data_IF_227615134552
#
_entry.id   IF_227615134552
#
_cell.length_a   1.000
_cell.length_b   1.000
_cell.length_c   1.000
_cell.angle_alpha   90.00
_cell.angle_beta   90.00
_cell.angle_gamma   90.00
#
_symmetry.space_group_name_H-M   'P 1'
#
loop_
_entity.id
_entity.type
_entity.pdbx_description
1 polymer ?
#
# COMPACT_ATOMS: atom_id res chain seq x y z
N UNK A 1 15.04 -47.61 10.82
CA UNK A 1 14.96 -46.95 11.54
C UNK A 1 14.73 -47.89 12.88
N UNK A 2 14.33 -48.68 13.17
CA UNK A 2 14.33 -49.70 14.11
C UNK A 2 15.82 -50.00 14.78
N UNK A 3 16.79 -50.44 14.00
CA UNK A 3 17.83 -50.83 14.10
C UNK A 3 19.36 -49.52 14.58
N UNK A 4 18.70 -48.71 13.79
CA UNK A 4 19.46 -47.31 14.50
C UNK A 4 19.41 -46.75 15.68
N UNK A 5 17.94 -46.98 15.91
CA UNK A 5 17.17 -46.48 17.42
C UNK A 5 18.11 -47.90 18.37
N UNK A 6 18.53 -48.67 18.13
CA UNK A 6 18.71 -50.20 19.10
C UNK A 6 20.38 -49.71 19.04
N UNK A 7 21.07 -49.34 17.99
CA UNK A 7 22.35 -49.03 18.18
C UNK A 7 23.02 -47.50 18.61
N UNK A 8 22.17 -46.52 18.47
CA UNK A 8 22.26 -44.97 18.84
C UNK A 8 21.50 -45.17 20.12
N UNK A 9 22.48 -45.68 21.48
CA UNK A 9 22.05 -45.85 23.09
C UNK A 9 23.08 -45.23 23.35
N UNK A 10 23.16 -44.70 24.42
CA UNK A 10 24.40 -44.84 25.15
C UNK A 10 25.31 -43.81 24.41
N UNK A 11 24.93 -42.53 23.89
CA UNK A 11 26.13 -41.80 23.28
C UNK A 11 26.84 -40.90 24.28
N UNK A 12 27.80 -40.50 24.03
CA UNK A 12 28.41 -39.46 24.75
C UNK A 12 28.63 -37.96 24.14
N UNK A 13 28.30 -37.02 24.49
CA UNK A 13 28.32 -35.76 23.95
C UNK A 13 29.62 -35.43 23.97
N UNK A 14 30.04 -35.17 22.51
CA UNK A 14 31.04 -34.78 22.42
C UNK A 14 31.39 -33.08 22.14
N UNK A 15 30.36 -32.44 21.73
CA UNK A 15 29.92 -31.21 21.69
C UNK A 15 28.52 -31.05 20.42
N UNK A 16 28.26 -29.44 20.59
CA UNK A 16 27.44 -29.19 19.71
C UNK A 16 28.12 -27.89 18.98
N UNK A 17 27.55 -28.19 17.85
CA UNK A 17 27.73 -26.70 16.51
C UNK A 17 26.43 -26.02 16.47
N UNK A 18 26.68 -24.50 16.33
CA UNK A 18 25.34 -23.91 15.91
C UNK A 18 25.84 -23.24 14.57
N UNK A 19 24.74 -23.01 13.92
CA UNK A 19 24.87 -22.02 12.48
C UNK A 19 23.94 -21.37 12.20
N UNK A 20 24.43 -20.42 12.19
CA UNK A 20 23.86 -18.74 12.15
C UNK A 20 23.50 -18.46 11.08
N UNK A 21 22.28 -18.63 10.55
CA UNK A 21 22.02 -18.01 9.40
C UNK A 21 21.87 -16.41 9.15
N UNK A 22 22.81 -15.95 8.09
CA UNK A 22 22.96 -14.36 7.96
C UNK A 22 22.20 -13.80 7.12
N UNK A 23 21.12 -12.66 7.97
CA UNK A 23 20.58 -12.09 7.40
C UNK A 23 21.36 -10.72 6.01
N UNK A 24 20.54 -10.43 5.44
CA UNK A 24 20.92 -9.59 4.63
C UNK A 24 21.21 -8.33 5.21
N UNK A 25 22.61 -7.69 4.55
CA UNK A 25 22.42 -6.63 5.63
C UNK A 25 21.78 -5.35 5.53
N UNK A 26 21.57 -4.84 6.80
CA UNK A 26 20.22 -4.26 7.01
C UNK A 26 18.97 -4.73 6.98
N UNK A 27 18.87 -5.56 7.12
CA UNK A 27 17.47 -5.86 6.99
C UNK A 27 16.68 -5.90 8.20
N UNK A 28 17.26 -6.04 9.53
CA UNK A 28 16.75 -5.60 11.12
C UNK A 28 16.00 -4.24 11.01
N UNK A 29 17.33 -3.17 10.00
CA UNK A 29 16.85 -1.77 10.73
C UNK A 29 15.81 -1.42 9.42
N UNK A 30 16.02 -1.98 7.97
CA UNK A 30 14.65 -2.03 7.16
C UNK A 30 13.09 -1.81 7.67
N UNK A 31 13.20 -3.15 8.45
CA UNK A 31 11.70 -3.94 8.72
C UNK A 31 11.51 -2.93 9.99
N UNK A 32 12.19 -2.45 11.14
CA UNK A 32 12.18 -1.42 12.05
C UNK A 32 11.61 -0.57 11.65
N UNK A 33 12.24 0.23 10.53
CA UNK A 33 11.69 1.53 9.82
C UNK A 33 10.59 1.39 9.35
N UNK A 34 10.57 0.58 8.39
CA UNK A 34 9.02 -0.13 8.04
C UNK A 34 8.12 -0.37 8.91
N UNK A 35 7.91 -0.75 9.89
CA UNK A 35 7.18 -0.58 11.23
C UNK A 35 7.03 0.63 11.79
N UNK A 36 7.99 1.24 11.87
CA UNK A 36 7.61 2.79 12.29
C UNK A 36 6.81 3.34 11.34
N UNK A 37 6.71 3.40 10.17
CA UNK A 37 5.84 3.86 9.30
C UNK A 37 4.61 3.49 9.15
N UNK A 38 4.63 2.75 10.14
CA UNK A 38 3.10 1.52 9.78
C UNK A 38 2.42 0.77 9.24
N UNK A 39 3.70 -0.05 8.03
CA UNK A 39 3.75 -0.67 7.74
C UNK A 39 3.84 -2.42 8.18
N UNK A 40 2.70 -2.86 8.10
CA UNK A 40 2.45 -4.62 9.07
C UNK A 40 3.19 -5.27 8.01
N UNK A 41 4.15 -6.10 8.89
CA UNK A 41 5.00 -6.92 8.05
C UNK A 41 4.58 -8.57 8.20
N UNK A 42 4.84 -9.44 7.31
CA UNK A 42 4.08 -10.51 7.67
C UNK A 42 5.06 -11.45 6.49
N UNK A 43 5.55 -12.67 7.36
CA UNK A 43 6.51 -13.56 6.88
C UNK A 43 6.09 -14.51 6.40
N UNK A 44 6.16 -15.28 5.14
CA UNK A 44 5.92 -16.27 4.33
C UNK A 44 6.78 -17.19 4.22
N UNK A 45 7.34 -18.16 4.90
CA UNK A 45 8.70 -19.27 4.40
C UNK A 45 8.41 -20.54 4.59
N UNK A 46 8.89 -21.29 3.61
CA UNK A 46 8.67 -22.56 3.64
C UNK A 46 9.60 -23.31 4.52
N UNK A 47 10.06 -22.76 5.11
CA UNK A 47 11.15 -23.25 6.29
C UNK A 47 10.41 -23.55 7.49
N UNK A 48 10.93 -24.66 8.53
CA UNK A 48 10.49 -25.07 10.06
C UNK A 48 10.40 -24.04 10.66
N UNK A 49 9.21 -24.51 11.24
CA UNK A 49 8.65 -23.00 12.45
C UNK A 49 9.61 -22.53 13.62
N UNK A 50 10.77 -23.60 13.63
CA UNK A 50 11.65 -23.11 15.01
C UNK A 50 13.25 -22.08 14.09
N UNK A 51 13.57 -22.41 13.24
CA UNK A 51 13.65 -21.58 12.11
C UNK A 51 13.07 -20.54 12.03
N UNK A 52 11.97 -19.89 11.34
CA UNK A 52 11.32 -18.86 11.12
C UNK A 52 11.34 -17.82 12.27
N UNK A 53 10.93 -19.00 13.25
CA UNK A 53 11.19 -18.00 14.48
C UNK A 53 12.03 -17.11 14.98
N UNK A 54 13.13 -17.83 14.83
CA UNK A 54 14.85 -17.05 15.20
C UNK A 54 15.19 -16.19 14.13
N UNK A 55 14.49 -16.64 12.83
CA UNK A 55 14.86 -15.41 11.18
C UNK A 55 13.92 -13.85 12.10
N UNK A 56 12.41 -14.31 12.34
CA UNK A 56 11.89 -13.25 12.96
C UNK A 56 11.86 -12.68 14.30
N UNK A 57 12.45 -13.25 15.11
CA UNK A 57 13.85 -12.17 16.35
C UNK A 57 14.54 -11.53 16.17
N UNK A 58 15.34 -12.28 14.84
CA UNK A 58 17.05 -11.60 14.19
C UNK A 58 16.18 -10.29 13.81
N UNK A 59 15.31 -10.26 13.01
CA UNK A 59 14.80 -9.03 12.11
C UNK A 59 14.64 -8.01 12.86
N UNK A 60 13.95 -8.34 14.75
CA UNK A 60 13.17 -7.39 15.16
C UNK A 60 11.89 -7.49 14.79
N UNK A 61 11.06 -8.53 14.07
CA UNK A 61 9.88 -8.96 13.61
C UNK A 61 9.06 -9.52 15.22
N UNK A 62 9.92 -10.16 15.92
CA UNK A 62 9.12 -10.63 17.00
C UNK A 62 9.99 -10.10 18.17
N UNK A 63 9.45 -9.59 19.43
CA UNK A 63 10.18 -9.25 20.29
C UNK A 63 9.49 -10.26 21.34
N UNK A 64 10.32 -10.38 22.85
CA UNK A 64 9.87 -11.13 24.13
C UNK A 64 8.67 -10.31 24.53
N UNK A 65 8.27 -8.96 24.39
CA UNK A 65 7.08 -8.40 25.09
C UNK A 65 5.80 -8.76 24.37
N UNK A 66 6.33 -9.00 23.42
CA UNK A 66 4.62 -9.49 21.73
C UNK A 66 3.70 -10.46 22.57
N UNK A 67 2.58 -10.97 22.65
CA UNK A 67 1.89 -11.92 22.90
C UNK A 67 2.20 -12.49 21.93
N UNK A 68 2.48 -14.04 21.74
CA UNK A 68 2.44 -14.89 20.67
C UNK A 68 1.16 -15.97 20.44
N UNK A 69 0.40 -15.78 19.95
CA UNK A 69 -0.28 -16.64 19.34
C UNK A 69 0.25 -17.74 18.51
N UNK A 70 0.20 -18.81 18.33
CA UNK A 70 1.07 -20.19 18.05
C UNK A 70 -0.26 -21.39 17.33
N UNK A 71 -0.30 -21.16 15.96
CA UNK A 71 -1.11 -22.47 16.15
C UNK A 71 -0.71 -23.67 15.03
N UNK A 72 -0.55 -24.83 15.21
CA UNK A 72 1.03 -25.48 15.05
C UNK A 72 -0.18 -26.85 15.18
N UNK A 73 0.27 -27.86 13.85
CA UNK A 73 -0.07 -29.26 13.45
C UNK A 73 0.82 -30.24 14.64
N UNK A 74 1.69 -29.71 15.19
CA UNK A 74 2.60 -30.34 15.70
C UNK A 74 2.17 -31.06 17.39
N UNK A 75 0.66 -30.79 17.48
CA UNK A 75 0.36 -30.94 18.90
C UNK A 75 0.59 -32.50 18.80
N UNK A 76 0.16 -32.98 20.50
CA UNK A 76 0.26 -34.14 20.71
C UNK A 76 -1.19 -35.18 20.12
N UNK A 77 -1.99 -34.20 20.52
CA UNK A 77 -3.09 -34.29 20.00
C UNK A 77 -3.36 -34.47 18.68
N UNK A 78 -2.68 -34.04 18.00
CA UNK A 78 -3.03 -34.00 16.48
C UNK A 78 -2.06 -35.13 15.93
N UNK A 79 -0.95 -35.51 16.34
CA UNK A 79 0.09 -36.60 16.55
C UNK A 79 -0.55 -37.84 16.85
N UNK A 80 -1.23 -38.01 18.07
CA UNK A 80 -1.89 -39.23 17.72
C UNK A 80 -3.24 -39.75 17.46
N UNK A 81 -3.86 -38.96 16.55
CA UNK A 81 -5.13 -38.87 15.41
C UNK A 81 -4.15 -39.14 14.00
N UNK A 82 -3.20 -38.50 13.69
CA UNK A 82 -2.52 -38.97 12.72
C UNK A 82 -1.77 -40.36 12.59
N UNK A 83 -1.29 -41.14 13.57
CA UNK A 83 -1.36 -42.24 14.14
C UNK A 83 -2.11 -43.05 13.62
N UNK A 84 -3.40 -42.71 13.85
CA UNK A 84 -4.46 -43.56 13.78
C UNK A 84 -4.86 -44.04 12.18
N UNK A 85 -4.63 -42.96 11.26
CA UNK A 85 -4.09 -43.05 9.47
C UNK A 85 -5.34 -42.88 9.35
N UNK A 86 -6.51 -42.26 9.38
CA UNK A 86 -7.77 -41.85 8.68
C UNK A 86 -7.92 -40.70 8.09
N UNK A 87 -7.79 -40.17 7.18
CA UNK A 87 -7.16 -39.16 6.38
C UNK A 87 -8.93 -38.21 6.82
N UNK A 88 -9.34 -38.69 6.57
CA UNK A 88 -11.30 -37.75 6.56
C UNK A 88 -11.07 -37.31 8.14
N UNK A 89 -10.98 -38.39 9.06
CA UNK A 89 -11.23 -38.26 10.71
C UNK A 89 -9.68 -36.59 11.07
N UNK A 90 -8.85 -36.94 10.02
CA UNK A 90 -7.65 -35.95 10.55
C UNK A 90 -7.92 -34.90 10.16
N UNK A 91 -8.50 -34.72 8.99
CA UNK A 91 -8.95 -33.38 8.35
C UNK A 91 -9.71 -32.67 9.16
N UNK A 92 -11.26 -33.66 9.77
CA UNK A 92 -12.27 -32.94 10.75
C UNK A 92 -11.86 -32.61 11.62
N UNK A 93 -10.71 -33.38 12.66
CA UNK A 93 -10.32 -32.79 14.02
C UNK A 93 -9.23 -31.64 13.91
N UNK A 94 -8.06 -31.70 12.79
CA UNK A 94 -7.45 -30.61 12.69
C UNK A 94 -8.02 -29.53 12.89
N UNK A 95 -9.38 -29.65 11.28
CA UNK A 95 -10.14 -28.35 11.06
C UNK A 95 -11.15 -27.31 12.32
N UNK A 96 -11.25 -28.35 13.26
CA UNK A 96 -12.42 -28.35 14.14
C UNK A 96 -11.06 -27.59 15.57
N UNK A 97 -9.81 -28.24 15.70
CA UNK A 97 -8.74 -27.86 16.58
C UNK A 97 -8.66 -26.06 16.17
N UNK A 98 -8.02 -26.25 14.76
CA UNK A 98 -7.64 -24.56 14.07
C UNK A 98 -8.90 -23.71 14.74
N UNK A 99 -10.25 -24.61 14.58
CA UNK A 99 -11.41 -23.42 14.66
C UNK A 99 -11.48 -22.83 16.03
N UNK A 100 -11.44 -23.93 17.10
CA UNK A 100 -11.18 -23.47 18.37
C UNK A 100 -10.04 -22.69 18.60
N UNK A 101 -8.70 -22.96 18.50
CA UNK A 101 -7.39 -22.17 18.76
C UNK A 101 -7.94 -20.79 18.39
N UNK A 102 -8.27 -20.59 16.61
CA UNK A 102 -8.43 -19.16 16.17
C UNK A 102 -9.94 -18.54 17.73
N UNK A 103 -10.36 -19.29 17.87
CA UNK A 103 -11.77 -18.66 18.79
C UNK A 103 -11.04 -17.84 19.52
N UNK A 104 -10.24 -18.64 20.37
CA UNK A 104 -9.56 -18.62 21.49
C UNK A 104 -8.71 -17.70 21.46
N UNK A 105 -7.46 -17.51 20.70
CA UNK A 105 -6.77 -16.28 20.15
C UNK A 105 -7.15 -14.90 19.77
N UNK A 106 -9.00 -14.94 18.83
CA UNK A 106 -9.34 -13.97 18.91
C UNK A 106 -9.96 -13.24 19.79
N UNK A 107 -10.37 -14.14 20.98
CA UNK A 107 -11.12 -13.16 22.33
C UNK A 107 -9.72 -13.11 23.26
N UNK A 108 -9.14 -13.70 23.13
CA UNK A 108 -7.90 -12.99 24.20
C UNK A 108 -7.39 -11.70 23.56
N UNK A 109 -7.33 -12.01 22.06
CA UNK A 109 -7.06 -10.29 21.18
C UNK A 109 -7.70 -9.59 21.49
N UNK A 110 -8.78 -9.82 21.82
CA UNK A 110 -9.91 -8.56 21.97
C UNK A 110 -9.65 -7.97 23.37
N UNK A 111 -9.24 -8.95 24.57
CA UNK A 111 -9.07 -8.38 25.75
C UNK A 111 -8.05 -7.34 25.79
N UNK A 112 -6.84 -7.27 24.80
CA UNK A 112 -5.68 -6.48 24.85
C UNK A 112 -5.79 -5.18 24.18
N UNK A 113 -6.98 -5.49 23.17
CA UNK A 113 -7.38 -4.29 22.69
C UNK A 113 -7.90 -3.33 23.45
N UNK A 114 -9.15 -3.14 24.26
CA UNK A 114 -9.39 -2.66 25.30
C UNK A 114 -8.61 -2.06 27.06
N UNK A 115 -7.33 -2.44 26.46
CA UNK A 115 -6.39 -2.00 27.51
C UNK A 115 -5.47 -0.91 26.30
N UNK A 116 -5.19 0.45 27.25
CA UNK A 116 -4.03 1.26 26.53
C UNK A 116 -3.26 1.01 26.02
N UNK A 117 -2.68 -0.03 27.23
CA UNK A 117 -0.91 -0.36 27.16
C UNK A 117 -0.83 -2.03 27.06
N UNK A 118 -1.97 -2.59 26.20
CA UNK A 118 -1.58 -3.76 25.83
C UNK A 118 0.01 -4.08 25.03
N UNK A 119 0.14 -5.51 25.21
CA UNK A 119 1.57 -5.85 24.11
C UNK A 119 0.79 -6.32 23.16
N UNK A 120 2.20 -5.44 21.83
CA UNK A 120 1.56 -6.34 20.92
C UNK A 120 1.66 -7.80 20.61
N UNK A 121 0.90 -7.80 19.64
CA UNK A 121 0.41 -9.35 19.18
C UNK A 121 1.28 -9.59 18.15
N UNK A 122 1.76 -11.02 17.74
CA UNK A 122 1.99 -11.33 16.88
C UNK A 122 1.63 -13.23 16.71
N UNK A 123 1.10 -13.68 15.36
CA UNK A 123 0.63 -14.96 15.27
C UNK A 123 1.53 -15.69 14.28
N UNK A 124 1.93 -16.95 14.71
CA UNK A 124 2.72 -17.72 13.79
C UNK A 124 1.84 -18.98 13.56
N UNK A 125 1.69 -19.36 12.41
CA UNK A 125 0.98 -20.10 11.50
C UNK A 125 1.54 -21.39 10.94
N UNK A 126 1.31 -22.85 11.21
CA UNK A 126 2.00 -23.96 10.60
C UNK A 126 1.14 -24.26 8.98
N UNK A 127 2.06 -24.41 7.79
CA UNK A 127 1.17 -24.63 6.61
C UNK A 127 0.06 -25.53 6.43
N UNK A 128 0.13 -26.49 7.48
CA UNK A 128 -0.98 -27.59 7.91
C UNK A 128 -1.78 -26.86 8.25
N UNK A 129 -2.06 -26.03 9.18
CA UNK A 129 -3.10 -25.48 9.75
C UNK A 129 -3.76 -24.17 9.09
N UNK A 130 -3.07 -23.70 8.01
CA UNK A 130 -3.20 -22.40 7.31
C UNK A 130 -4.05 -23.22 6.64
N UNK A 131 -4.02 -24.24 5.77
CA UNK A 131 -4.55 -25.07 4.68
C UNK A 131 -6.32 -24.75 5.22
N UNK A 132 -6.35 -25.36 6.39
CA UNK A 132 -7.93 -25.49 6.96
C UNK A 132 -8.44 -23.85 7.65
N UNK A 133 -7.39 -22.91 8.38
CA UNK A 133 -7.37 -21.53 8.32
C UNK A 133 -8.32 -21.07 7.00
N UNK A 134 -7.59 -21.51 6.08
CA UNK A 134 -8.05 -20.49 4.76
C UNK A 134 -9.27 -20.92 4.08
N UNK A 135 -10.26 -21.64 4.56
CA UNK A 135 -11.27 -22.52 4.22
C UNK A 135 -12.28 -21.09 4.13
N UNK A 136 -13.28 -21.49 3.46
CA UNK A 136 -14.24 -20.03 3.50
C UNK A 136 -15.24 -19.91 4.74
N UNK A 137 -15.34 -20.87 5.37
CA UNK A 137 -15.85 -20.76 7.07
C UNK A 137 -14.85 -20.03 8.01
N UNK A 138 -13.29 -20.20 8.13
CA UNK A 138 -12.95 -19.80 8.62
C UNK A 138 -11.48 -18.64 8.36
N UNK A 139 -11.93 -18.42 7.26
CA UNK A 139 -10.74 -17.58 6.34
C UNK A 139 -11.04 -15.72 7.18
N UNK A 140 -12.22 -15.45 7.21
CA UNK A 140 -12.81 -14.39 8.19
C UNK A 140 -12.28 -14.24 9.30
N UNK A 141 -12.32 -15.32 10.51
CA UNK A 141 -11.92 -15.32 11.66
C UNK A 141 -10.32 -15.24 11.65
N UNK A 142 -9.70 -15.92 10.67
CA UNK A 142 -8.21 -15.72 10.98
C UNK A 142 -7.84 -14.48 10.19
N UNK A 143 -8.30 -13.91 9.27
CA UNK A 143 -8.11 -12.40 8.52
C UNK A 143 -8.24 -11.55 9.68
N UNK A 144 -9.24 -11.45 10.76
CA UNK A 144 -9.46 -10.62 12.01
C UNK A 144 -8.53 -10.41 12.99
N UNK A 145 -8.41 -11.98 12.85
CA UNK A 145 -6.93 -12.01 14.21
C UNK A 145 -5.84 -11.69 13.55
N UNK A 146 -5.59 -11.93 11.88
CA UNK A 146 -3.74 -11.38 11.58
C UNK A 146 -4.13 -9.46 11.79
N UNK A 147 -4.99 -9.17 10.76
CA UNK A 147 -5.22 -7.72 11.49
C UNK A 147 -4.99 -7.08 12.13
N UNK A 148 -5.30 -7.75 13.36
CA UNK A 148 -5.11 -7.38 14.55
C UNK A 148 -3.50 -7.34 15.48
N UNK A 149 -3.33 -8.36 14.37
CA UNK A 149 -1.45 -8.56 14.80
C UNK A 149 -0.51 -7.89 14.16
N UNK A 150 -0.03 -7.58 15.18
CA UNK A 150 1.67 -6.45 14.42
C UNK A 150 2.02 -7.24 13.68
N UNK A 151 2.59 -8.61 13.84
CA UNK A 151 3.55 -9.09 12.47
C UNK A 151 2.87 -10.59 12.32
N UNK A 152 2.67 -11.05 11.79
CA UNK A 152 2.54 -12.61 11.41
C UNK A 152 3.19 -13.22 10.87
N UNK A 153 3.73 -14.83 11.11
CA UNK A 153 4.93 -15.93 10.44
C UNK A 153 3.67 -16.81 10.03
N UNK A 154 4.65 -17.11 8.19
CA UNK A 154 3.38 -18.71 8.34
C UNK A 154 4.80 -19.33 8.15
N UNK A 155 4.90 -20.54 8.43
CA UNK A 155 5.85 -21.49 8.53
C UNK A 155 5.60 -22.89 7.33
N UNK A 156 6.36 -23.75 7.04
CA UNK A 156 6.12 -24.59 5.98
C UNK A 156 4.94 -24.54 4.91
N UNK A 157 4.76 -23.24 4.47
CA UNK A 157 3.98 -22.69 3.56
C UNK A 157 4.40 -22.82 1.86
N UNK A 158 3.08 -23.50 1.04
CA UNK A 158 3.79 -23.89 0.07
C UNK A 158 3.42 -22.65 -1.10
N UNK A 159 3.83 -22.62 -2.50
CA UNK A 159 3.77 -21.05 -3.11
C UNK A 159 2.11 -21.33 -3.51
N UNK A 160 1.67 -22.07 -3.35
CA UNK A 160 0.07 -21.96 -3.69
C UNK A 160 -0.59 -20.97 -2.11
N UNK A 161 -0.11 -21.55 -1.12
CA UNK A 161 -0.67 -20.84 0.21
C UNK A 161 0.09 -19.27 0.68
N UNK A 162 1.18 -19.32 -0.16
CA UNK A 162 1.44 -17.60 -0.37
C UNK A 162 0.78 -16.47 -0.78
N UNK A 163 0.09 -17.61 -2.13
CA UNK A 163 -0.83 -16.68 -3.00
C UNK A 163 -1.86 -16.50 -2.05
N UNK A 164 -2.88 -17.57 -1.54
CA UNK A 164 -3.86 -17.49 -1.31
C UNK A 164 -4.16 -16.77 -0.14
N UNK A 165 -2.97 -16.66 0.73
CA UNK A 165 -2.54 -15.81 1.82
C UNK A 165 -2.88 -13.75 1.33
N UNK A 166 -1.85 -13.83 0.45
CA UNK A 166 -1.48 -12.31 0.19
C UNK A 166 -3.44 -11.86 -0.67
N UNK A 167 -3.88 -13.02 -1.16
CA UNK A 167 -5.51 -12.55 -1.75
C UNK A 167 -6.29 -12.53 -0.73
N UNK A 168 -6.51 -13.34 0.21
CA UNK A 168 -7.43 -13.33 1.30
C UNK A 168 -6.88 -11.73 1.90
N UNK A 169 -5.46 -11.40 2.20
CA UNK A 169 -5.41 -9.76 2.98
C UNK A 169 -5.80 -8.95 1.69
N UNK A 170 -5.48 -8.68 0.42
CA UNK A 170 -5.65 -7.81 -0.43
C UNK A 170 -7.47 -7.82 -1.00
N UNK A 171 -8.23 -8.65 -0.39
CA UNK A 171 -9.53 -8.82 -1.39
C UNK A 171 -10.37 -8.62 0.39
N UNK A 172 -9.88 -9.20 1.54
CA UNK A 172 -10.53 -9.02 2.44
C UNK A 172 -10.05 -7.56 3.80
N UNK A 173 -9.00 -7.29 3.49
CA UNK A 173 -8.84 -5.86 4.51
C UNK A 173 -8.52 -4.71 3.55
N UNK A 174 -8.91 -4.61 2.53
CA UNK A 174 -9.70 -3.57 1.70
C UNK A 174 -8.02 -2.42 1.78
N UNK A 175 -6.94 -3.13 2.13
CA UNK A 175 -5.85 -2.28 2.09
C UNK A 175 -4.46 -2.72 0.58
N UNK A 176 -3.94 -1.67 0.55
CA UNK A 176 -2.58 -2.13 -0.29
C UNK A 176 -1.37 -2.88 -0.05
N UNK A 177 -1.66 -4.42 -0.87
CA UNK A 177 -0.18 -5.28 0.12
C UNK A 177 0.96 -5.13 -1.26
N UNK A 178 1.90 -5.18 -0.60
CA UNK A 178 2.99 -5.60 -1.33
C UNK A 178 3.99 -6.52 -1.01
N UNK A 179 3.97 -7.15 -1.79
CA UNK A 179 4.46 -9.19 -1.94
C UNK A 179 6.34 -8.67 -2.20
N UNK A 180 7.02 -9.23 -1.83
CA UNK A 180 8.29 -8.92 -1.90
C UNK A 180 9.38 -10.96 -2.25
N UNK A 181 9.81 -11.50 -2.97
CA UNK A 181 10.79 -12.34 -2.80
C UNK A 181 11.91 -12.65 -3.89
N UNK A 182 12.65 -13.48 -4.35
CA UNK A 182 13.62 -13.54 -5.02
C UNK A 182 13.89 -15.30 -5.45
N UNK A 183 12.64 -15.97 -4.93
CA UNK A 183 13.05 -17.62 -6.00
C UNK A 183 11.68 -17.40 -6.59
N UNK A 184 11.59 -18.75 -7.44
CA UNK A 184 10.25 -19.03 -8.01
C UNK A 184 8.97 -19.56 -7.28
N UNK A 185 9.25 -19.58 -5.70
CA UNK A 185 8.34 -19.95 -5.29
C UNK A 185 7.72 -18.79 -4.87
N UNK A 186 8.22 -17.67 -4.97
CA UNK A 186 7.22 -16.02 -4.87
C UNK A 186 6.60 -15.75 -5.49
N UNK A 187 6.66 -15.67 -6.41
CA UNK A 187 6.41 -15.60 -8.13
C UNK A 187 4.48 -15.47 -8.11
N UNK A 188 3.95 -16.79 -7.45
CA UNK A 188 2.69 -16.79 -7.39
C UNK A 188 2.41 -15.50 -6.25
N UNK A 189 2.75 -15.60 -5.51
CA UNK A 189 2.81 -14.42 -4.13
C UNK A 189 2.73 -13.49 -4.64
N UNK A 190 3.89 -12.14 -5.43
CA UNK A 190 4.37 -11.57 -6.36
C UNK A 190 3.05 -10.88 -6.92
N UNK A 191 2.57 -12.07 -8.33
CA UNK A 191 1.45 -11.64 -8.82
C UNK A 191 0.13 -11.59 -8.00
N UNK A 192 -0.03 -12.11 -7.14
CA UNK A 192 -1.20 -12.27 -5.99
C UNK A 192 -1.47 -10.74 -5.81
N UNK A 193 0.12 -10.03 -5.46
CA UNK A 193 -0.65 -8.84 -4.69
C UNK A 193 -0.82 -7.26 -5.43
N UNK A 194 -0.99 -6.58 -4.60
CA UNK A 194 -1.11 -5.41 -5.59
C UNK A 194 0.50 -4.19 -6.46
N UNK A 195 1.23 -4.42 -5.39
CA UNK A 195 2.82 -4.32 -5.77
C UNK A 195 3.74 -5.22 -5.48
N UNK A 196 4.33 -5.75 -7.08
CA UNK A 196 5.10 -7.32 -6.80
C UNK A 196 6.55 -6.59 -6.68
N UNK A 197 7.67 -6.89 -5.88
CA UNK A 197 9.20 -6.62 -6.17
C UNK A 197 9.54 -7.89 -6.00
N UNK A 198 10.67 -8.28 -6.65
CA UNK A 198 11.57 -9.16 -7.05
C UNK A 198 12.88 -8.80 -6.61
N UNK A 199 13.19 -9.46 -5.88
CA UNK A 199 14.94 -9.47 -5.42
C UNK A 199 15.71 -9.73 -6.47
N UNK A 200 16.95 -9.36 -7.07
CA UNK A 200 17.74 -10.04 -7.88
C UNK A 200 18.86 -10.86 -7.29
N UNK A 201 18.64 -12.08 -6.89
CA UNK A 201 19.36 -13.02 -6.24
C UNK A 201 19.90 -13.68 -7.30
N UNK A 202 21.25 -14.46 -7.48
CA UNK A 202 21.70 -15.48 -7.81
C UNK A 202 21.22 -17.01 -8.10
N UNK A 203 20.45 -17.28 -7.58
CA UNK A 203 19.40 -18.26 -7.93
C UNK A 203 18.39 -18.41 -9.04
N UNK A 204 18.52 -17.09 -9.37
CA UNK A 204 17.20 -16.94 -10.46
C UNK A 204 16.61 -15.65 -10.88
N UNK A 205 16.04 -15.31 -12.00
CA UNK A 205 15.58 -13.84 -12.25
C UNK A 205 14.28 -14.41 -12.34
N UNK A 206 13.60 -15.39 -11.88
CA UNK A 206 12.20 -15.52 -12.09
C UNK A 206 11.37 -14.63 -11.53
N UNK A 207 11.61 -14.44 -9.76
CA UNK A 207 11.03 -13.40 -9.34
C UNK A 207 10.73 -12.01 -9.74
N UNK A 208 11.88 -11.46 -10.47
CA UNK A 208 12.24 -10.25 -10.93
C UNK A 208 11.96 -10.27 -11.98
N UNK A 209 11.47 -10.95 -13.14
CA UNK A 209 10.63 -10.73 -14.25
C UNK A 209 9.41 -11.08 -14.55
N UNK A 210 8.78 -11.20 -13.09
CA UNK A 210 7.61 -11.47 -12.36
C UNK A 210 6.66 -10.31 -11.45
N UNK A 211 7.54 -9.59 -11.27
CA UNK A 211 7.37 -8.09 -10.43
C UNK A 211 7.24 -6.96 -11.05
N UNK A 212 6.56 -5.82 -10.37
CA UNK A 212 6.97 -5.02 -11.04
C UNK A 212 8.07 -3.86 -10.60
N UNK A 213 8.49 -4.03 -9.46
CA UNK A 213 9.60 -3.30 -9.19
C UNK A 213 11.07 -4.54 -8.74
N UNK A 214 12.04 -4.41 -9.39
CA UNK A 214 13.23 -5.17 -9.04
C UNK A 214 14.22 -4.39 -8.58
N UNK A 215 14.81 -5.01 -7.23
CA UNK A 215 16.07 -4.30 -6.13
C UNK A 215 16.90 -5.57 -6.14
N UNK A 216 18.09 -4.78 -5.69
CA UNK A 216 19.21 -5.93 -6.10
C UNK A 216 19.44 -6.88 -4.05
N UNK A 217 18.37 -5.87 -2.98
CA UNK A 217 19.19 -6.55 -1.53
C UNK A 217 17.66 -5.54 -1.20
N UNK A 218 16.96 -6.59 0.04
CA UNK A 218 16.07 -6.18 0.45
C UNK A 218 16.08 -4.67 1.32
N UNK A 219 17.34 -4.29 1.49
CA UNK A 219 17.46 -3.05 2.18
C UNK A 219 17.06 -1.77 1.33
N UNK A 220 17.16 -2.01 0.16
CA UNK A 220 16.17 -0.62 -0.55
C UNK A 220 15.27 -0.92 -0.53
N UNK A 221 14.70 -1.69 -0.45
CA UNK A 221 12.99 -1.52 0.00
C UNK A 221 12.13 -0.43 0.96
N UNK A 222 13.35 0.03 1.98
CA UNK A 222 13.03 1.47 2.99
C UNK A 222 13.28 2.51 1.44
N UNK A 223 14.31 2.64 0.84
CA UNK A 223 14.31 3.88 -0.31
C UNK A 223 12.95 3.86 -1.18
N UNK A 224 12.76 2.33 -1.94
CA UNK A 224 11.61 2.58 -2.33
C UNK A 224 10.42 2.95 -2.13
N UNK A 225 9.99 2.91 -1.14
CA UNK A 225 8.73 3.17 -0.03
C UNK A 225 8.89 3.78 0.45
N UNK A 226 9.74 4.85 1.39
CA UNK A 226 9.21 6.20 2.29
C UNK A 226 10.06 7.00 1.46
N UNK A 227 11.02 6.76 0.21
CA UNK A 227 11.17 7.93 -0.69
C UNK A 227 10.41 8.13 -1.81
N UNK A 228 10.46 7.07 -2.68
CA UNK A 228 9.87 6.74 -3.62
C UNK A 228 8.29 6.58 -3.77
N UNK A 229 7.99 5.97 -2.80
CA UNK A 229 6.06 5.63 -3.11
C UNK A 229 5.97 6.75 -2.16
N UNK A 230 6.03 7.43 -1.35
CA UNK A 230 5.33 8.67 -0.69
C UNK A 230 5.65 10.12 -1.70
N UNK A 231 6.54 10.37 -1.99
CA UNK A 231 6.75 11.36 -3.09
C UNK A 231 6.04 11.17 -4.30
N UNK A 232 5.98 9.91 -5.09
CA UNK A 232 4.83 9.38 -5.94
C UNK A 232 3.45 9.60 -5.51
N UNK A 233 3.16 9.35 -4.81
CA UNK A 233 1.66 9.61 -3.79
C UNK A 233 1.30 10.64 -3.77
N UNK A 234 2.86 11.85 -3.37
CA UNK A 234 1.61 13.17 -3.11
C UNK A 234 1.36 13.99 -4.26
N UNK A 235 2.70 13.63 -5.78
CA UNK A 235 2.70 14.53 -6.50
C UNK A 235 1.84 14.23 -7.68
N UNK A 236 1.29 12.87 -7.12
CA UNK A 236 -0.15 11.91 -8.00
C UNK A 236 -1.06 13.15 -7.62
N UNK A 237 -0.97 12.97 -6.33
CA UNK A 237 -2.83 13.61 -5.47
C UNK A 237 -2.56 15.15 -6.00
N UNK A 238 -1.43 15.78 -5.87
CA UNK A 238 -1.55 17.17 -6.50
C UNK A 238 -1.97 17.37 -7.94
N UNK A 239 -1.17 16.83 -8.55
CA UNK A 239 -1.21 16.55 -10.19
C UNK A 239 -3.21 16.20 -10.39
N UNK A 240 -3.59 15.20 -10.11
CA UNK A 240 -4.84 14.86 -10.56
C UNK A 240 -5.75 16.26 -9.71
N UNK A 241 -5.59 16.42 -8.33
CA UNK A 241 -6.06 17.78 -8.36
C UNK A 241 -6.16 19.08 -9.03
N UNK A 242 -5.07 19.58 -9.05
CA UNK A 242 -4.87 20.38 -10.18
C UNK A 242 -5.55 20.51 -11.30
N UNK A 243 -5.12 18.96 -12.40
CA UNK A 243 -6.01 19.10 -13.20
C UNK A 243 -6.98 19.03 -13.07
N UNK A 244 -8.07 18.78 -12.47
CA UNK A 244 -9.22 18.80 -12.62
C UNK A 244 -9.92 20.56 -12.33
N UNK A 245 -9.14 21.13 -11.20
CA UNK A 245 -9.35 22.58 -11.00
C UNK A 245 -9.17 23.06 -12.28
N UNK A 246 -8.03 22.60 -12.55
CA UNK A 246 -7.94 23.64 -13.93
C UNK A 246 -8.88 23.51 -15.51
N UNK A 247 -8.96 22.45 -15.35
CA UNK A 247 -10.31 21.94 -16.43
C UNK A 247 -11.88 22.69 -15.87
N UNK A 248 -11.96 22.49 -14.64
CA UNK A 248 -13.06 22.51 -13.98
C UNK A 248 -13.62 24.47 -14.45
N UNK A 249 -12.37 25.04 -13.64
CA UNK A 249 -12.15 26.29 -14.02
C UNK A 249 -12.74 27.18 -15.59
N UNK A 250 -11.65 26.43 -16.56
CA UNK A 250 -11.51 26.92 -17.55
C UNK A 250 -12.98 26.94 -18.37
N UNK A 251 -13.44 25.61 -17.89
CA UNK A 251 -14.98 25.05 -18.66
C UNK A 251 -16.04 26.22 -17.65
N UNK A 252 -16.19 26.00 -16.70
CA UNK A 252 -17.25 27.18 -16.16
C UNK A 252 -17.29 28.55 -16.88
N UNK A 253 -15.99 29.12 -16.49
CA UNK A 253 -15.94 29.90 -17.36
C UNK A 253 -17.00 30.56 -18.54
N UNK A 254 -16.90 29.71 -19.45
CA UNK A 254 -17.56 29.56 -20.51
C UNK A 254 -18.86 29.12 -20.43
N UNK A 255 -19.27 28.09 -19.08
CA UNK A 255 -20.39 27.81 -19.08
C UNK A 255 -21.26 29.02 -18.54
N UNK A 256 -21.00 30.03 -17.48
CA UNK A 256 -21.59 31.00 -17.27
C UNK A 256 -22.19 31.88 -18.56
N UNK A 257 -21.15 32.46 -19.39
CA UNK A 257 -21.32 33.07 -20.78
C UNK A 257 -22.96 32.26 -21.11
N UNK A 258 -23.04 30.69 -21.21
CA UNK A 258 -24.25 30.19 -22.02
C UNK A 258 -25.72 30.49 -21.44
N UNK A 259 -25.13 31.67 -20.29
CA UNK A 259 -26.73 31.99 -19.68
C UNK A 259 -26.89 33.08 -20.19
N UNK A 260 -25.58 34.02 -20.09
CA UNK A 260 -26.03 35.69 -20.87
C UNK A 260 -26.44 35.26 -22.46
N UNK A 261 -25.74 34.16 -23.12
CA UNK A 261 -26.86 34.10 -24.77
C UNK A 261 -28.01 33.17 -24.64
N UNK A 262 -28.19 33.15 -23.71
CA UNK A 262 -29.70 32.39 -23.77
C UNK A 262 -30.09 31.07 -24.28
N UNK A 263 -28.09 30.48 -23.85
CA UNK A 263 -27.98 29.01 -24.31
C UNK A 263 -27.72 29.17 -25.84
N UNK A 264 -27.78 29.38 -26.73
CA UNK A 264 -28.02 29.68 -28.62
C UNK A 264 -26.63 28.76 -28.67
N UNK A 265 -25.23 28.54 -27.90
CA UNK A 265 -24.09 28.09 -28.19
C UNK A 265 -22.94 28.48 -29.20
N UNK A 266 -23.31 30.14 -29.00
CA UNK A 266 -22.49 30.93 -29.15
C UNK A 266 -20.85 30.65 -28.36
N UNK A 267 -19.87 29.84 -28.67
CA UNK A 267 -18.43 29.75 -28.08
C UNK A 267 -18.20 31.46 -27.67
N UNK A 268 -17.28 31.27 -26.32
CA UNK A 268 -16.82 31.84 -25.30
C UNK A 268 -15.33 32.39 -25.84
N UNK A 269 -14.71 31.35 -25.89
CA UNK A 269 -12.67 31.35 -26.36
C UNK A 269 -13.13 30.69 -27.77
N UNK A 270 -11.95 31.14 -28.68
CA UNK A 270 -11.60 31.02 -29.83
C UNK A 270 -10.83 29.28 -29.91
N UNK A 271 -11.54 29.03 -31.02
CA UNK A 271 -10.90 27.50 -30.90
C UNK A 271 -9.40 27.55 -31.15
N UNK A 272 -8.78 28.36 -31.05
CA UNK A 272 -6.96 28.05 -30.88
C UNK A 272 -7.09 27.74 -29.29
N UNK A 273 -7.71 28.60 -28.45
CA UNK A 273 -7.53 29.19 -27.10
C UNK A 273 -7.88 27.74 -26.59
N UNK A 274 -8.78 27.15 -27.20
CA UNK A 274 -9.56 25.83 -26.67
C UNK A 274 -9.11 24.72 -26.73
N UNK A 275 -8.24 24.67 -28.24
CA UNK A 275 -7.09 23.74 -28.49
C UNK A 275 -5.86 23.75 -28.01
N UNK A 276 -5.11 25.03 -27.47
CA UNK A 276 -3.92 24.81 -27.01
C UNK A 276 -3.69 25.04 -24.87
N UNK A 277 -5.07 25.24 -24.80
CA UNK A 277 -5.58 25.34 -23.51
C UNK A 277 -4.51 24.93 -22.27
N UNK A 278 -4.70 22.84 -22.96
CA UNK A 278 -4.26 22.17 -22.26
C UNK A 278 -2.91 21.43 -22.23
N UNK A 279 -2.46 21.91 -23.54
CA UNK A 279 -1.04 21.52 -24.49
C UNK A 279 -0.07 22.45 -24.14
N UNK A 280 -0.14 23.92 -24.19
CA UNK A 280 0.91 24.85 -24.44
C UNK A 280 0.51 25.67 -23.45
N UNK A 281 -0.42 26.06 -22.60
CA UNK A 281 -0.50 27.30 -22.04
C UNK A 281 -0.61 26.99 -20.55
N UNK A 282 -1.09 25.66 -20.29
CA UNK A 282 -1.47 25.03 -19.06
C UNK A 282 -0.50 23.50 -18.34
N UNK A 283 0.16 23.16 -19.72
CA UNK A 283 1.07 21.58 -19.46
C UNK A 283 2.01 21.75 -18.49
N UNK A 284 3.04 22.63 -18.75
CA UNK A 284 4.55 23.01 -17.59
C UNK A 284 4.16 22.77 -16.51
N UNK A 285 3.38 23.61 -15.42
CA UNK A 285 3.03 22.88 -14.45
C UNK A 285 2.68 22.01 -13.75
N UNK A 286 1.65 21.42 -14.96
CA UNK A 286 1.13 20.01 -13.96
C UNK A 286 2.54 19.06 -14.52
N UNK A 287 3.43 19.49 -15.38
CA UNK A 287 4.31 18.45 -15.74
C UNK A 287 5.99 19.07 -14.34
N UNK A 288 5.77 19.68 -14.20
CA UNK A 288 7.02 20.15 -12.73
C UNK A 288 6.28 19.85 -11.68
N UNK A 289 5.70 19.68 -10.93
CA UNK A 289 5.08 19.71 -10.13
C UNK A 289 4.73 18.04 -10.03
N UNK A 290 4.53 17.24 -11.04
CA UNK A 290 3.86 15.90 -11.59
C UNK A 290 5.70 15.46 -10.93
N UNK A 291 6.64 16.25 -11.61
CA UNK A 291 7.83 15.19 -11.57
C UNK A 291 8.49 15.57 -10.51
N UNK A 292 8.94 16.79 -9.97
CA UNK A 292 10.05 17.19 -9.56
C UNK A 292 9.58 17.77 -7.87
N UNK A 293 8.48 18.00 -8.17
CA UNK A 293 7.99 18.63 -6.06
C UNK A 293 8.20 17.47 -5.24
N UNK A 294 9.12 17.66 -4.46
CA UNK A 294 9.28 17.09 -3.07
C UNK A 294 8.85 18.03 -1.90
N UNK A 295 7.84 17.46 -0.97
CA UNK A 295 7.96 18.19 0.23
C UNK A 295 8.71 17.94 1.39
N UNK A 296 9.58 16.89 1.29
CA UNK A 296 10.33 16.63 2.11
C UNK A 296 11.93 16.07 1.28
N UNK A 297 13.16 16.44 1.84
CA UNK A 297 14.07 15.10 1.42
C UNK A 297 14.24 14.07 1.72
N UNK A 298 15.21 12.97 0.92
CA UNK A 298 15.28 11.51 1.30
C UNK A 298 15.58 11.32 2.71
N UNK A 299 16.71 12.40 3.10
CA UNK A 299 17.28 12.36 4.22
C UNK A 299 16.21 11.80 5.38
N UNK A 300 15.91 13.25 5.16
CA UNK A 300 14.70 13.09 6.11
C UNK A 300 13.43 12.28 6.54
N UNK A 301 12.67 11.60 5.02
CA UNK A 301 11.65 10.45 5.35
C UNK A 301 11.78 9.66 5.43
N UNK A 302 13.67 9.25 5.80
CA UNK A 302 14.23 8.04 6.06
C UNK A 302 14.16 8.06 7.82
N UNK A 303 14.40 9.24 7.99
CA UNK A 303 14.67 9.81 9.56
C UNK A 303 13.48 9.63 10.27
N UNK A 304 12.57 10.38 9.45
CA UNK A 304 10.97 10.24 10.48
C UNK A 304 10.19 9.37 9.32
N UNK A 305 9.95 7.66 9.31
CA UNK A 305 9.70 7.24 8.71
C UNK A 305 7.65 7.37 8.80
N UNK A 306 7.47 8.06 10.04
CA UNK A 306 5.74 8.34 10.23
C UNK A 306 5.19 8.97 9.53
N UNK A 307 6.08 9.95 8.85
CA UNK A 307 5.18 10.51 7.91
C UNK A 307 4.57 9.62 6.88
N UNK A 308 4.99 8.37 6.66
CA UNK A 308 4.47 7.43 5.48
C UNK A 308 3.20 7.56 5.82
N UNK A 309 2.62 7.27 6.87
CA UNK A 309 1.14 7.14 7.91
C UNK A 309 0.18 8.01 7.20
N UNK A 310 0.35 9.18 6.65
CA UNK A 310 -0.43 10.20 5.47
C UNK A 310 -0.91 8.97 4.10
N UNK A 311 -0.10 8.35 3.56
CA UNK A 311 -0.48 7.96 2.67
C UNK A 311 -1.13 6.68 3.04
N UNK A 312 -0.82 5.86 3.75
CA UNK A 312 -1.81 5.05 4.22
C UNK A 312 -3.18 5.19 4.78
N UNK A 313 -3.54 6.66 5.17
CA UNK A 313 -4.96 6.88 5.56
C UNK A 313 -5.19 7.92 4.43
N UNK A 314 -4.69 7.85 3.10
CA UNK A 314 -5.00 8.38 1.91
C UNK A 314 -5.45 10.02 2.59
N UNK A 315 -4.76 10.24 2.58
CA UNK A 315 -5.07 11.91 3.64
C UNK A 315 -4.94 13.17 2.41
N UNK A 316 -4.59 12.47 1.44
CA UNK A 316 -4.03 13.73 0.06
C UNK A 316 -5.34 13.65 -0.62
N UNK A 317 -5.89 12.40 -1.11
CA UNK A 317 -7.10 12.50 -1.92
C UNK A 317 -8.11 11.63 -1.34
N UNK A 318 -8.64 12.38 -0.09
CA UNK A 318 -10.10 12.45 0.54
C UNK A 318 -11.18 13.25 -0.65
N UNK A 319 -12.45 12.54 -1.09
CA UNK A 319 -13.48 13.23 -1.59
C UNK A 319 -13.93 14.58 -1.02
N UNK A 320 -13.15 15.02 0.22
CA UNK A 320 -13.43 16.21 0.98
C UNK A 320 -12.37 17.42 0.17
N UNK A 321 -10.96 16.61 -0.16
CA UNK A 321 -9.81 17.82 -0.54
C UNK A 321 -10.36 17.78 -2.00
N UNK A 322 -11.04 16.88 -3.24
CA UNK A 322 -11.27 16.99 -3.90
C UNK A 322 -12.61 17.98 -4.04
N UNK A 323 -13.41 18.32 -3.23
CA UNK A 323 -14.73 18.91 -2.93
C UNK A 323 -14.52 20.56 -2.99
N UNK A 324 -13.18 20.88 -1.91
CA UNK A 324 -12.58 21.90 -1.69
C UNK A 324 -12.01 22.14 -3.55
N UNK A 325 -11.00 21.96 -3.74
CA UNK A 325 -10.23 22.28 -5.24
C UNK A 325 -12.04 22.43 -6.60
N UNK A 326 -12.82 21.49 -6.24
CA UNK A 326 -13.72 21.77 -7.27
C UNK A 326 -14.32 23.60 -6.49
N UNK A 327 -14.90 23.61 -5.12
CA UNK A 327 -15.62 24.97 -5.04
C UNK A 327 -14.46 26.08 -5.03
N UNK A 328 -13.46 25.88 -5.08
CA UNK A 328 -12.42 26.95 -5.82
C UNK A 328 -12.27 27.15 -7.24
N UNK A 329 -12.48 25.86 -8.10
CA UNK A 329 -12.79 26.26 -9.27
C UNK A 329 -14.06 27.00 -9.68
N UNK A 330 -15.35 26.38 -9.26
CA UNK A 330 -16.31 27.11 -9.26
C UNK A 330 -15.91 29.02 -9.01
N UNK A 331 -16.14 28.70 -7.81
CA UNK A 331 -15.75 30.56 -7.66
C UNK A 331 -14.91 31.22 -8.19
N UNK A 332 -13.57 30.52 -8.36
CA UNK A 332 -12.70 31.53 -9.13
C UNK A 332 -13.02 31.92 -10.56
N UNK A 333 -13.95 30.89 -11.64
CA UNK A 333 -14.60 30.86 -12.75
C UNK A 333 -15.70 32.10 -12.62
N UNK A 334 -16.63 32.19 -11.70
CA UNK A 334 -17.35 33.17 -11.42
C UNK A 334 -16.69 34.88 -11.30
N UNK A 335 -15.75 34.72 -10.73
CA UNK A 335 -14.87 35.97 -10.33
C UNK A 335 -14.40 36.27 -12.21
N UNK A 336 -13.78 35.16 -12.64
CA UNK A 336 -12.85 35.59 -14.03
C UNK A 336 -14.26 35.97 -15.16
N UNK A 337 -15.11 35.30 -15.09
CA UNK A 337 -16.53 35.69 -15.61
C UNK A 337 -16.42 36.68 -15.60
N UNK A 338 -17.50 37.39 -14.31
CA UNK A 338 -18.28 38.51 -14.07
C UNK A 338 -17.37 39.71 -13.89
N UNK A 339 -15.93 39.18 -13.42
CA UNK A 339 -14.70 40.36 -13.56
C UNK A 339 -14.43 41.20 -14.69
N UNK A 340 -13.97 40.65 -15.41
CA UNK A 340 -14.01 40.54 -17.20
C UNK A 340 -15.11 41.62 -17.42
N UNK A 341 -16.44 40.96 -17.74
CA UNK A 341 -17.41 41.08 -18.46
C UNK A 341 -17.71 42.64 -17.42
N UNK A 342 -18.04 42.66 -16.16
CA UNK A 342 -18.08 44.02 -15.55
C UNK A 342 -17.10 45.10 -15.99
N UNK A 343 -15.50 44.73 -16.11
CA UNK A 343 -15.04 45.88 -16.17
C UNK A 343 -14.66 46.10 -17.47
N UNK A 344 -15.03 45.18 -18.97
CA UNK A 344 -14.96 45.43 -19.97
C UNK A 344 -16.25 45.84 -21.13
N UNK A 345 -17.53 46.12 -19.86
CA UNK A 345 -18.66 47.34 -20.31
C UNK A 345 -18.30 48.55 -19.98
N UNK A 346 -17.95 48.76 -19.26
CA UNK A 346 -18.11 50.41 -18.78
C UNK A 346 -16.37 50.90 -19.78
N UNK A 347 -15.46 50.11 -19.83
CA UNK A 347 -14.27 50.43 -20.43
C UNK A 347 -14.20 50.57 -22.06
N UNK A 348 -13.58 51.84 -22.49
CA UNK A 348 -13.20 51.91 -23.68
C UNK A 348 -11.78 52.00 -24.16
N UNK A 349 -11.38 51.60 -25.02
CA UNK A 349 -9.54 51.24 -25.20
C UNK A 349 -8.95 53.06 -25.31
N UNK A 350 -7.80 52.79 -25.21
CA UNK A 350 -6.79 54.39 -25.49
C UNK A 350 -7.56 54.54 -26.76
N UNK A 351 -8.30 54.43 -27.98
CA UNK A 351 -8.20 55.28 -28.91
C UNK A 351 -9.96 55.50 -29.08
N UNK A 352 -10.70 55.37 -28.06
CA UNK A 352 -12.18 55.32 -27.95
C UNK A 352 -12.79 54.40 -28.22
N UNK A 353 -12.79 53.25 -28.60
CA UNK A 353 -13.29 52.11 -29.12
C UNK A 353 -13.95 50.99 -28.19
N UNK A 354 -14.80 50.68 -28.24
CA UNK A 354 -15.61 49.55 -27.25
C UNK A 354 -14.57 47.92 -27.62
N UNK A 355 -14.95 47.29 -26.56
CA UNK A 355 -13.94 45.70 -26.38
C UNK A 355 -15.48 45.34 -27.11
N UNK A 356 -15.19 44.01 -27.80
CA UNK A 356 -15.36 43.16 -28.63
C UNK A 356 -15.84 42.00 -27.78
N UNK A 357 -16.81 40.24 -28.14
CA UNK A 357 -16.19 39.31 -27.45
C UNK A 357 -15.44 39.03 -27.18
N UNK A 358 -14.76 38.53 -28.91
CA UNK A 358 -13.43 37.99 -28.53
C UNK A 358 -12.40 38.83 -27.86
N UNK A 359 -12.34 40.26 -27.25
CA UNK A 359 -11.76 41.33 -26.97
C UNK A 359 -11.76 40.11 -25.18
N UNK A 360 -12.66 40.67 -24.56
CA UNK A 360 -13.34 40.33 -23.20
C UNK A 360 -13.13 38.92 -22.86
N UNK A 361 -13.31 38.07 -24.08
CA UNK A 361 -12.97 36.63 -24.18
C UNK A 361 -11.41 36.11 -23.82
N UNK A 362 -10.55 37.26 -24.43
CA UNK A 362 -8.98 37.18 -24.58
C UNK A 362 -8.27 37.05 -23.37
N UNK A 363 -9.07 38.38 -22.79
CA UNK A 363 -8.67 38.65 -21.12
C UNK A 363 -9.33 37.93 -20.34
N UNK A 364 -10.57 36.89 -20.23
CA UNK A 364 -10.33 36.37 -19.43
C UNK A 364 -9.94 34.87 -19.38
N UNK A 365 -9.33 34.21 -20.78
CA UNK A 365 -8.47 33.21 -20.86
C UNK A 365 -7.03 33.55 -20.54
N UNK A 366 -6.88 34.86 -20.08
CA UNK A 366 -5.40 35.33 -20.24
C UNK A 366 -5.38 35.27 -18.37
N UNK A 367 -6.59 35.76 -17.72
CA UNK A 367 -6.74 35.54 -16.21
C UNK A 367 -6.52 33.97 -15.68
N UNK A 368 -7.42 33.35 -16.46
CA UNK A 368 -7.21 31.95 -16.33
C UNK A 368 -6.02 31.35 -16.43
N UNK A 369 -5.91 31.08 -17.71
CA UNK A 369 -3.96 30.89 -17.58
C UNK A 369 -3.01 31.17 -16.71
N UNK A 370 -2.69 32.19 -16.45
CA UNK A 370 -2.07 33.29 -15.42
C UNK A 370 -2.53 32.59 -13.86
N UNK A 371 -3.85 32.85 -13.30
CA UNK A 371 -4.20 32.32 -12.07
C UNK A 371 -4.41 30.71 -12.06
N UNK A 372 -4.29 29.83 -13.04
CA UNK A 372 -3.88 28.80 -12.87
C UNK A 372 -2.61 28.32 -12.73
N UNK A 373 -1.43 28.84 -13.76
CA UNK A 373 -0.18 28.76 -13.51
C UNK A 373 0.31 28.60 -12.40
N UNK A 374 -0.35 30.13 -11.59
CA UNK A 374 0.54 30.35 -9.96
C UNK A 374 0.00 30.07 -9.36
N UNK A 375 -1.02 29.78 -9.36
CA UNK A 375 -1.50 28.22 -7.54
C UNK A 375 -0.96 26.99 -8.15
#
# INVERSE_FOLDING_TARGET
MQVAELIEKDLILIGATAIEDKLQEGVPDCIETLSRAGIKIWVLTGDKMETAINIAYACNLLNNEMKQFIISSETDAIREVEERGDQVEIARFIKEEVKKQLKKCLDEAQQYFHSVSGPKLALIIDGKCLMYALDPSLRIMLLNLSLNCSSVVCCRVSPLQKAQVTSLVKKGARKITLSIGDGANDVSMIQAAHIGVGISGLEGMQAVMASDFAIAQFRFLKDLLLVHGRWSYIRLCKVVTYFFYKNLTFTLTQFWFTFYTGFSGQRFYDDWFQSLYNVIFTALPVIIVGLFDKDVSSSLSKRYPELYKEGIKNMFFKWRVVAIWAFFAVYQSLVFYYFVTVSSSTSQGSSGKMFGLWDVSTMAFTCVVVTVNLR
#
